data_IF_965819766695
#
_entry.id   IF_965819766695
#
_cell.length_a   1.000
_cell.length_b   1.000
_cell.length_c   1.000
_cell.angle_alpha   90.00
_cell.angle_beta   90.00
_cell.angle_gamma   90.00
#
_symmetry.space_group_name_H-M   'P 1'
#
loop_
_entity.id
_entity.type
_entity.pdbx_description
1 polymer ?
#
# COMPACT_ATOMS: atom_id res chain seq x y z
N UNK A 1 -3.25 4.62 6.75
CA UNK A 1 -2.13 5.29 7.62
C UNK A 1 -1.02 4.68 6.81
N UNK A 2 -0.07 5.73 6.65
CA UNK A 2 1.37 5.04 6.02
C UNK A 2 2.75 6.05 6.54
N UNK A 3 3.34 5.53 7.00
CA UNK A 3 4.79 6.38 6.88
C UNK A 3 4.75 6.58 8.73
N UNK A 4 5.98 7.18 9.18
CA UNK A 4 6.21 7.43 10.67
C UNK A 4 5.32 8.21 11.60
N UNK A 5 4.95 8.09 12.45
CA UNK A 5 4.28 8.75 13.26
C UNK A 5 5.26 9.07 14.69
N UNK A 6 5.90 9.93 14.81
CA UNK A 6 7.28 10.13 15.95
C UNK A 6 8.35 9.39 15.65
N UNK A 7 9.03 8.89 16.76
CA UNK A 7 10.04 7.86 16.60
C UNK A 7 10.06 6.60 17.05
N UNK A 8 8.75 6.23 16.77
CA UNK A 8 8.21 4.96 17.77
C UNK A 8 7.73 3.79 16.63
N UNK A 9 6.70 4.19 16.01
CA UNK A 9 5.62 3.69 15.36
C UNK A 9 5.65 4.32 13.50
N UNK A 10 6.07 2.77 12.69
CA UNK A 10 5.57 3.26 11.49
C UNK A 10 4.32 2.39 10.94
N UNK A 11 3.81 3.00 10.20
CA UNK A 11 2.73 2.28 9.86
C UNK A 11 2.59 1.94 8.08
N UNK A 12 2.25 0.69 7.52
CA UNK A 12 2.60 -0.09 6.41
C UNK A 12 1.87 0.25 5.08
N UNK A 13 0.60 1.47 5.38
CA UNK A 13 -0.09 1.97 4.64
C UNK A 13 -1.30 0.83 4.00
N UNK A 14 -1.27 -0.36 4.46
CA UNK A 14 -2.21 -1.52 3.91
C UNK A 14 -3.54 -0.87 3.52
N UNK A 15 -3.81 -0.51 2.07
CA UNK A 15 -5.44 -1.02 2.34
C UNK A 15 -5.92 -2.50 1.61
N UNK A 16 -7.05 -2.61 1.32
CA UNK A 16 -7.72 -3.36 1.41
C UNK A 16 -9.07 -3.37 1.17
N UNK A 17 -9.67 -4.19 -0.37
CA UNK A 17 -11.15 -4.00 -0.97
C UNK A 17 -11.70 -5.67 -0.29
N UNK A 18 -13.09 -5.72 0.45
CA UNK A 18 -13.62 -6.68 0.48
C UNK A 18 -14.41 -7.02 -0.11
N UNK A 19 -15.33 -7.91 -1.02
CA UNK A 19 -16.61 -8.50 -1.45
C UNK A 19 -16.78 -9.47 -1.06
N UNK A 20 -18.05 -9.28 0.13
CA UNK A 20 -19.20 -10.80 0.66
C UNK A 20 -18.10 -11.35 1.73
N UNK A 21 -17.30 -10.60 2.38
CA UNK A 21 -16.35 -11.12 3.71
C UNK A 21 -15.33 -11.56 2.74
N UNK A 22 -14.80 -11.74 1.66
CA UNK A 22 -13.40 -11.94 0.73
C UNK A 22 -13.12 -10.80 0.54
N UNK A 23 -11.29 -10.88 1.06
CA UNK A 23 -10.15 -9.94 0.69
C UNK A 23 -10.76 -10.48 -1.13
N UNK A 24 -10.45 -9.19 -1.53
CA UNK A 24 -10.66 -8.92 -3.59
C UNK A 24 -9.14 -8.19 -4.06
N UNK A 25 -8.71 -7.42 -3.21
CA UNK A 25 -7.55 -6.33 -3.41
C UNK A 25 -7.04 -6.10 -2.28
N UNK A 26 -5.52 -6.26 -2.24
CA UNK A 26 -4.99 -5.63 -1.31
C UNK A 26 -3.66 -4.79 -2.17
N UNK A 27 -3.83 -3.34 -1.18
CA UNK A 27 -2.66 -2.20 -1.96
C UNK A 27 -1.58 -3.10 -1.19
N UNK A 28 0.29 -2.64 -1.68
CA UNK A 28 1.25 -3.52 -1.49
C UNK A 28 1.85 -2.96 0.09
N UNK A 29 2.23 -3.30 1.19
CA UNK A 29 2.44 -2.62 2.26
C UNK A 29 4.25 -1.80 1.65
N UNK A 30 4.19 -0.91 2.70
CA UNK A 30 5.53 -0.17 2.91
C UNK A 30 5.91 0.31 1.69
N UNK A 31 5.19 0.68 0.90
CA UNK A 31 5.22 1.57 -0.90
C UNK A 31 5.70 2.74 0.10
N UNK A 32 6.56 2.80 -0.98
CA UNK A 32 7.88 3.61 -0.96
C UNK A 32 7.29 5.49 -1.72
N UNK A 33 6.19 5.21 -2.63
CA UNK A 33 5.35 6.42 -3.21
C UNK A 33 4.90 7.44 -2.23
N UNK A 34 4.64 8.06 -2.27
CA UNK A 34 3.48 8.94 -1.36
C UNK A 34 1.82 8.77 -1.74
N UNK A 35 1.36 8.47 -2.81
CA UNK A 35 0.56 8.48 -3.22
C UNK A 35 -0.11 6.73 -3.79
N UNK A 36 -0.70 6.21 -3.37
CA UNK A 36 -1.17 4.53 -4.01
C UNK A 36 -2.18 4.73 -4.50
N UNK A 37 -2.32 3.74 -5.76
CA UNK A 37 -4.19 3.61 -6.13
C UNK A 37 -4.11 2.39 -6.55
N UNK A 38 -4.79 1.75 -5.98
CA UNK A 38 -4.88 0.60 -6.37
C UNK A 38 -7.36 0.03 -6.74
N UNK A 39 -6.31 -0.16 -8.56
CA UNK A 39 -7.74 -0.25 -8.80
C UNK A 39 -8.30 -1.65 -9.09
N UNK A 40 -9.54 -1.77 -8.49
CA UNK A 40 -10.68 -2.62 -8.66
C UNK A 40 -11.85 -2.80 -9.39
N UNK A 41 -12.02 -4.12 -10.29
CA UNK A 41 -13.70 -4.09 -10.52
C UNK A 41 -14.09 -5.01 -9.33
N UNK A 42 -15.40 -4.85 -9.62
CA UNK A 42 -16.63 -5.40 -8.69
C UNK A 42 -17.61 -5.44 -9.64
N UNK A 43 -18.13 -7.06 -8.89
CA UNK A 43 -19.23 -6.89 -9.85
C UNK A 43 -20.42 -6.91 -8.60
N UNK A 44 -21.41 -5.85 -9.40
CA UNK A 44 -22.22 -5.76 -8.18
C UNK A 44 -23.60 -6.57 -8.18
N UNK A 45 -23.52 -7.42 -9.54
CA UNK A 45 -24.44 -8.47 -9.35
C UNK A 45 -24.42 -9.63 -8.08
N UNK A 46 -22.92 -9.99 -8.35
CA UNK A 46 -22.86 -10.94 -6.84
C UNK A 46 -22.97 -10.39 -5.67
N UNK A 47 -22.84 -8.97 -5.23
CA UNK A 47 -23.24 -8.32 -4.50
C UNK A 47 -24.94 -8.16 -3.58
N UNK A 48 -25.59 -8.11 -5.25
CA UNK A 48 -27.55 -8.13 -4.58
C UNK A 48 -27.48 -9.46 -4.72
N UNK A 49 -26.95 -10.66 -5.06
CA UNK A 49 -27.10 -11.98 -5.09
C UNK A 49 -26.77 -12.85 -3.30
N UNK A 50 -26.05 -11.83 -3.06
CA UNK A 50 -25.66 -12.55 -1.85
C UNK A 50 -26.71 -11.61 -1.06
N UNK A 51 -27.06 -10.35 -0.81
CA UNK A 51 -28.08 -10.19 0.05
C UNK A 51 -29.11 -10.29 -0.36
N UNK A 52 -29.84 -10.84 -1.31
CA UNK A 52 -30.72 -11.51 -1.38
C UNK A 52 -31.13 -12.64 -0.70
N UNK A 53 -29.84 -13.55 -0.59
CA UNK A 53 -30.04 -15.05 -0.36
C UNK A 53 -29.60 -15.20 0.97
N UNK A 54 -29.29 -13.82 1.73
CA UNK A 54 -28.83 -13.59 3.14
C UNK A 54 -30.38 -13.45 3.99
N UNK A 55 -31.19 -14.41 4.56
CA UNK A 55 -32.48 -14.11 5.07
C UNK A 55 -32.28 -13.49 6.11
N UNK A 56 -31.30 -13.57 7.06
CA UNK A 56 -31.37 -12.59 8.17
C UNK A 56 -31.05 -11.12 8.42
N UNK A 57 -30.37 -10.52 7.38
CA UNK A 57 -30.44 -9.54 6.73
C UNK A 57 -30.90 -9.07 6.27
N UNK A 58 -32.25 -9.39 5.57
CA UNK A 58 -33.47 -9.15 5.15
C UNK A 58 -34.20 -9.28 6.39
N UNK A 59 -34.37 -10.02 7.52
CA UNK A 59 -35.16 -9.96 8.62
C UNK A 59 -34.90 -8.36 9.32
N UNK A 60 -33.49 -8.71 9.71
CA UNK A 60 -33.26 -7.30 10.41
C UNK A 60 -33.41 -5.77 9.88
N UNK A 61 -33.64 -5.72 8.47
CA UNK A 61 -33.86 -4.88 7.66
C UNK A 61 -35.32 -4.30 7.59
N UNK A 62 -35.93 -5.07 8.19
CA UNK A 62 -37.33 -4.57 8.30
C UNK A 62 -37.75 -3.50 9.44
N UNK A 63 -36.72 -3.28 11.04
CA UNK A 63 -37.22 -2.87 11.99
C UNK A 63 -36.34 -1.71 11.77
N UNK A 64 -35.38 -0.95 10.66
CA UNK A 64 -34.75 0.28 10.42
C UNK A 64 -35.45 1.49 10.06
N UNK A 65 -35.38 2.28 10.42
CA UNK A 65 -35.54 3.37 9.62
C UNK A 65 -35.43 3.70 8.27
N UNK A 66 -36.01 3.75 7.27
CA UNK A 66 -35.16 4.21 5.90
C UNK A 66 -34.37 5.29 5.90
N UNK A 67 -33.15 5.55 5.32
CA UNK A 67 -32.58 6.81 4.84
C UNK A 67 -32.95 7.67 4.08
N UNK A 68 -32.82 9.06 4.18
CA UNK A 68 -33.87 10.11 3.15
C UNK A 68 -32.93 9.18 1.76
N UNK A 69 -34.05 9.27 0.96
CA UNK A 69 -33.03 9.37 -0.84
C UNK A 69 -32.98 10.98 -1.24
N UNK A 70 -31.83 10.89 -0.98
CA UNK A 70 -31.44 12.00 -2.06
C UNK A 70 -31.14 12.00 -3.37
N UNK A 71 -32.14 12.82 -4.67
CA UNK A 71 -32.45 12.52 -5.87
C UNK A 71 -30.96 13.59 -6.66
N UNK A 72 -30.07 12.62 -7.47
CA UNK A 72 -29.04 13.09 -8.42
C UNK A 72 -28.84 12.97 -9.26
N UNK A 73 -28.42 13.50 -10.09
CA UNK A 73 -28.46 13.21 -11.93
C UNK A 73 -26.98 13.08 -11.75
N UNK A 74 -26.75 11.49 -11.60
CA UNK A 74 -25.53 10.67 -11.68
C UNK A 74 -25.84 9.79 -12.20
N UNK A 75 -25.13 9.55 -13.48
CA UNK A 75 -25.28 8.00 -14.21
C UNK A 75 -24.22 7.19 -13.96
N UNK A 76 -23.83 6.15 -13.37
CA UNK A 76 -22.65 4.82 -13.23
C UNK A 76 -22.53 4.32 -13.80
N UNK A 77 -23.79 4.03 -14.74
CA UNK A 77 -23.69 2.99 -15.55
C UNK A 77 -23.36 3.34 -17.02
N UNK A 78 -22.25 2.82 -17.21
CA UNK A 78 -21.09 2.16 -18.28
C UNK A 78 -21.55 1.85 -19.25
N UNK A 79 -21.64 1.91 -20.63
CA UNK A 79 -22.67 0.98 -21.74
C UNK A 79 -21.52 -0.23 -22.11
N UNK A 80 -20.29 -0.40 -21.53
CA UNK A 80 -19.17 -1.08 -22.04
C UNK A 80 -19.41 -2.70 -21.93
N UNK A 81 -19.61 -3.27 -22.06
CA UNK A 81 -19.56 -4.83 -21.69
C UNK A 81 -18.00 -5.47 -21.42
N UNK A 82 -17.80 -4.99 -20.22
CA UNK A 82 -17.08 -5.16 -19.19
C UNK A 82 -16.75 -6.49 -18.83
N UNK A 83 -16.06 -7.53 -19.53
CA UNK A 83 -15.87 -8.69 -19.04
C UNK A 83 -14.91 -8.55 -17.74
N UNK A 84 -14.86 -9.56 -16.96
CA UNK A 84 -14.60 -9.50 -15.69
C UNK A 84 -13.83 -10.82 -15.69
N UNK A 85 -12.37 -10.38 -15.77
CA UNK A 85 -11.41 -11.57 -15.71
C UNK A 85 -10.94 -11.99 -14.09
N UNK A 86 -11.32 -12.92 -13.75
CA UNK A 86 -10.86 -13.52 -12.06
C UNK A 86 -9.77 -14.17 -12.91
N UNK A 87 -8.28 -13.50 -12.40
CA UNK A 87 -7.39 -14.22 -13.22
C UNK A 87 -6.79 -15.25 -11.84
N UNK A 88 -6.63 -16.70 -11.88
CA UNK A 88 -6.34 -17.54 -10.47
C UNK A 88 -4.79 -16.70 -10.40
N UNK A 89 -3.85 -16.28 -11.19
CA UNK A 89 -2.70 -15.71 -10.52
C UNK A 89 -2.84 -14.55 -9.35
N UNK A 90 -3.54 -13.71 -9.17
CA UNK A 90 -4.06 -12.50 -8.59
C UNK A 90 -4.78 -13.28 -7.09
N UNK A 91 -4.84 -14.69 -6.99
CA UNK A 91 -5.56 -14.98 -5.72
C UNK A 91 -3.84 -15.56 -4.61
N UNK A 92 -3.06 -15.91 -5.69
CA UNK A 92 -1.80 -16.17 -4.84
C UNK A 92 -1.06 -14.93 -4.58
N UNK A 93 -0.46 -13.94 -5.52
CA UNK A 93 -0.52 -12.47 -5.37
C UNK A 93 -0.64 -11.73 -3.88
N UNK A 94 -2.23 -11.94 -3.93
CA UNK A 94 -2.77 -11.78 -2.50
C UNK A 94 -2.46 -12.17 -1.26
N UNK A 95 -2.24 -13.40 -1.34
CA UNK A 95 -1.82 -14.12 0.08
C UNK A 95 -0.82 -13.95 -0.21
N UNK A 96 0.47 -13.53 -0.75
CA UNK A 96 1.70 -13.05 -0.54
C UNK A 96 1.79 -11.94 0.12
N UNK A 97 1.03 -11.00 -0.67
CA UNK A 97 0.97 -9.43 0.07
C UNK A 97 0.43 -9.47 1.55
N UNK A 98 -0.55 -10.52 1.74
CA UNK A 98 -1.04 -10.60 3.40
C UNK A 98 -0.07 -11.49 4.53
N UNK A 99 0.64 -11.99 3.80
CA UNK A 99 1.43 -13.03 4.86
C UNK A 99 2.47 -12.68 4.46
N UNK A 100 3.19 -11.56 4.63
CA UNK A 100 5.21 -11.00 5.05
C UNK A 100 5.26 -11.86 6.05
N UNK A 101 6.47 -12.01 6.14
CA UNK A 101 6.77 -13.21 7.04
C UNK A 101 7.53 -12.25 7.80
N UNK A 102 7.93 -12.58 9.28
CA UNK A 102 8.36 -11.94 10.52
C UNK A 102 9.75 -11.11 10.31
N UNK A 103 10.61 -11.84 9.60
CA UNK A 103 11.78 -11.06 9.28
C UNK A 103 11.69 -10.37 8.00
N UNK A 104 10.46 -9.93 7.03
CA UNK A 104 10.40 -8.89 6.66
C UNK A 104 9.76 -7.76 6.96
N UNK A 105 9.22 -7.53 7.65
CA UNK A 105 8.54 -6.55 8.55
C UNK A 105 9.36 -5.87 9.20
N UNK A 106 10.31 -6.71 9.75
CA UNK A 106 11.81 -6.57 10.53
C UNK A 106 12.55 -5.34 9.33
N UNK A 107 12.57 -6.11 8.25
CA UNK A 107 13.59 -5.53 7.31
C UNK A 107 13.00 -4.51 6.93
N UNK A 108 11.91 -4.39 6.27
CA UNK A 108 10.85 -3.14 5.39
C UNK A 108 10.70 -1.99 6.42
N UNK A 109 10.26 -2.49 7.59
CA UNK A 109 9.58 -1.05 8.67
C UNK A 109 10.32 0.20 9.15
N UNK A 110 11.95 -0.29 9.36
CA UNK A 110 13.16 0.47 9.70
C UNK A 110 13.32 1.11 8.71
N UNK A 111 13.60 0.41 7.08
CA UNK A 111 14.09 0.82 6.26
C UNK A 111 13.06 1.70 5.32
N UNK A 112 12.44 2.05 5.60
CA UNK A 112 10.75 2.59 5.14
C UNK A 112 10.71 3.93 6.14
N UNK A 113 10.97 3.95 7.04
CA UNK A 113 11.04 5.01 8.05
C UNK A 113 12.64 5.72 7.85
N UNK A 114 13.73 5.19 7.68
CA UNK A 114 15.02 5.54 7.37
C UNK A 114 14.80 6.64 6.49
N UNK A 115 13.78 5.79 5.11
CA UNK A 115 13.78 6.79 3.77
C UNK A 115 12.63 8.16 3.61
N UNK A 116 11.44 8.05 4.91
CA UNK A 116 10.64 8.86 5.14
C UNK A 116 11.35 10.03 6.29
N UNK A 117 12.02 9.59 7.41
CA UNK A 117 13.47 10.70 8.35
C UNK A 117 13.82 11.37 7.06
N UNK A 118 14.37 10.48 6.07
CA UNK A 118 15.58 11.59 5.72
C UNK A 118 15.13 12.63 4.60
N UNK A 119 13.50 12.05 3.63
CA UNK A 119 12.97 13.02 2.99
C UNK A 119 12.58 14.11 3.71
N UNK A 120 12.03 14.16 5.10
CA UNK A 120 10.99 15.09 6.12
C UNK A 120 12.18 16.11 6.57
N UNK A 121 13.68 15.72 6.93
CA UNK A 121 14.11 16.40 7.58
C UNK A 121 15.27 16.72 6.57
N UNK A 122 14.98 17.08 5.12
CA UNK A 122 16.42 17.68 4.31
C UNK A 122 17.48 17.44 4.40
N UNK A 123 17.49 16.39 5.31
CA UNK A 123 18.85 15.50 5.68
C UNK A 123 19.54 14.94 4.25
N UNK A 124 21.07 15.03 3.77
CA UNK A 124 21.83 14.40 2.49
C UNK A 124 21.70 13.29 2.70
N UNK A 125 21.60 12.21 3.88
CA UNK A 125 22.19 11.06 4.16
C UNK A 125 22.11 10.68 5.74
N UNK A 126 22.91 9.76 5.87
CA UNK A 126 23.33 9.28 7.16
C UNK A 126 24.51 8.79 7.48
N UNK A 127 25.07 9.70 8.76
CA UNK A 127 26.66 9.58 9.41
C UNK A 127 26.34 8.26 10.65
N UNK A 128 26.78 7.27 10.20
CA UNK A 128 26.80 5.98 10.66
C UNK A 128 28.32 5.47 11.57
N UNK A 129 28.86 5.72 12.69
CA UNK A 129 29.66 5.50 13.25
C UNK A 129 29.64 4.07 13.76
N UNK A 130 30.89 3.53 13.08
CA UNK A 130 31.12 1.80 12.71
C UNK A 130 31.76 1.29 14.43
N UNK A 131 31.18 0.73 15.36
CA UNK A 131 31.98 0.41 16.46
C UNK A 131 32.94 -0.75 16.37
N UNK A 132 32.03 -1.85 15.28
CA UNK A 132 32.24 -3.24 15.03
C UNK A 132 31.46 -4.01 16.01
N UNK A 133 30.47 -3.48 16.74
CA UNK A 133 29.43 -4.11 17.51
C UNK A 133 28.10 -4.21 16.89
N UNK A 134 27.23 -5.56 17.70
CA UNK A 134 26.22 -5.79 16.44
C UNK A 134 25.04 -4.71 16.46
N UNK A 135 24.76 -3.50 17.16
CA UNK A 135 24.04 -2.57 17.09
C UNK A 135 24.46 -1.93 16.24
N UNK A 136 26.00 -1.13 15.63
CA UNK A 136 26.54 -0.28 14.35
C UNK A 136 26.31 -1.15 13.45
N UNK A 137 26.44 -2.17 13.30
CA UNK A 137 26.35 -3.41 11.91
C UNK A 137 24.71 -3.67 11.71
N UNK A 138 24.02 -3.73 12.98
CA UNK A 138 22.38 -3.81 12.16
C UNK A 138 21.83 -2.45 11.66
N UNK A 139 22.37 -1.21 12.31
CA UNK A 139 22.59 -0.08 11.60
C UNK A 139 22.40 -0.08 10.20
N UNK A 140 23.73 -0.07 10.13
CA UNK A 140 24.33 -0.34 8.71
C UNK A 140 23.63 -1.49 6.88
N UNK A 141 22.98 -2.48 8.13
CA UNK A 141 22.24 -3.01 7.11
C UNK A 141 20.68 -2.69 6.66
N UNK A 142 20.57 -1.45 7.94
CA UNK A 142 19.05 -1.50 7.52
C UNK A 142 18.95 -0.19 6.68
N UNK A 143 20.43 0.76 7.19
CA UNK A 143 20.54 2.00 5.71
C UNK A 143 20.99 1.10 4.35
N UNK A 144 21.83 0.06 4.22
CA UNK A 144 21.84 -0.33 2.73
C UNK A 144 20.40 -1.41 2.43
N UNK A 145 19.58 -1.77 3.37
CA UNK A 145 18.44 -2.01 2.83
C UNK A 145 17.32 -1.22 2.40
N UNK A 146 17.56 0.11 3.00
CA UNK A 146 16.60 1.50 2.33
C UNK A 146 17.19 1.75 1.25
N UNK A 147 18.40 1.43 1.04
CA UNK A 147 18.93 2.28 -0.75
C UNK A 147 18.96 1.14 -1.73
N UNK A 148 18.56 -0.28 -1.11
CA UNK A 148 18.37 -1.46 -1.85
C UNK A 148 16.90 -1.31 -2.18
N UNK A 149 15.94 -1.07 -1.21
CA UNK A 149 14.86 -1.17 -1.95
C UNK A 149 14.08 0.11 -2.98
N UNK A 150 14.58 1.25 -2.27
CA UNK A 150 14.75 2.23 -3.31
C UNK A 150 15.54 1.85 -4.79
N UNK A 151 16.32 1.35 -5.04
CA UNK A 151 17.40 0.92 -6.12
C UNK A 151 16.07 -0.69 -7.24
N UNK A 152 15.52 -0.96 -5.74
CA UNK A 152 14.77 -1.62 -7.02
C UNK A 152 13.21 -1.21 -7.14
N UNK A 153 12.46 -0.42 -6.23
CA UNK A 153 11.29 0.41 -6.80
C UNK A 153 11.44 1.29 -7.94
N UNK A 154 12.58 1.76 -7.98
CA UNK A 154 12.98 2.86 -9.37
C UNK A 154 13.35 1.74 -10.77
N UNK A 155 13.68 0.40 -10.67
CA UNK A 155 13.69 -0.25 -11.67
C UNK A 155 12.66 -0.97 -12.11
N UNK A 156 10.97 -1.13 -11.03
CA UNK A 156 10.24 -2.03 -10.72
C UNK A 156 8.38 -1.41 -11.14
N UNK A 157 8.09 -0.19 -10.66
CA UNK A 157 7.56 0.62 -10.42
C UNK A 157 7.10 1.64 -11.72
N UNK A 158 5.85 1.25 -12.11
CA UNK A 158 5.19 2.80 -13.26
C UNK A 158 5.47 4.52 -11.98
N UNK A 159 5.78 4.02 -10.58
CA UNK A 159 6.27 5.17 -9.96
C UNK A 159 7.38 5.54 -10.06
N UNK A 160 8.74 4.91 -10.74
CA UNK A 160 9.87 4.94 -10.36
C UNK A 160 10.36 6.66 -10.74
N UNK A 161 9.33 7.22 -11.97
CA UNK A 161 10.13 8.69 -11.41
C UNK A 161 9.49 9.51 -10.25
N UNK A 162 8.42 9.35 -9.69
CA UNK A 162 8.30 10.30 -8.36
C UNK A 162 9.38 9.93 -7.34
N UNK A 163 9.95 8.42 -7.07
CA UNK A 163 10.71 8.13 -6.20
C UNK A 163 12.11 8.65 -6.92
N UNK A 164 12.41 8.65 -8.09
CA UNK A 164 13.64 9.13 -8.58
C UNK A 164 13.93 10.53 -8.15
N UNK A 165 12.50 11.46 -8.20
CA UNK A 165 12.51 12.78 -8.02
C UNK A 165 12.63 13.08 -6.57
N UNK A 166 12.50 12.11 -5.73
CA UNK A 166 12.32 12.63 -4.03
C UNK A 166 13.70 12.34 -4.20
N UNK A 167 14.61 11.18 -4.22
CA UNK A 167 15.65 10.94 -4.05
C UNK A 167 16.77 11.83 -4.57
N UNK A 168 16.58 12.49 -5.99
CA UNK A 168 17.40 13.75 -6.65
C UNK A 168 17.37 14.65 -5.62
N UNK A 169 16.14 15.51 -5.12
CA UNK A 169 15.85 16.31 -4.50
C UNK A 169 16.79 15.90 -2.78
N UNK A 170 16.82 14.69 -2.47
CA UNK A 170 17.54 14.22 -1.04
C UNK A 170 19.08 14.80 -1.53
N UNK A 171 19.62 13.91 -2.39
CA UNK A 171 20.82 14.28 -2.88
C UNK A 171 21.23 15.70 -3.36
N UNK A 172 20.64 16.51 -3.91
CA UNK A 172 20.55 17.55 -4.41
C UNK A 172 21.07 17.91 -5.66
N UNK A 173 20.73 16.71 -6.57
CA UNK A 173 21.77 16.31 -7.80
C UNK A 173 20.34 15.69 -8.51
N UNK A 174 20.18 17.35 -9.52
CA UNK A 174 19.35 16.64 -10.37
C UNK A 174 19.30 16.01 -11.37
N UNK A 175 20.86 15.34 -11.30
CA UNK A 175 20.96 14.73 -12.48
C UNK A 175 21.45 13.27 -12.10
N UNK A 176 21.35 12.66 -11.27
CA UNK A 176 21.61 11.60 -10.05
C UNK A 176 20.86 10.31 -11.23
N UNK A 177 21.57 9.50 -11.77
CA UNK A 177 21.02 8.17 -12.10
C UNK A 177 21.45 7.07 -11.12
N UNK A 178 20.30 6.64 -10.45
CA UNK A 178 20.86 5.34 -9.44
C UNK A 178 21.46 3.94 -10.20
#
# INVERSE_FOLDING_TARGET
>A
MKGGNGARNYYDGCCFFTENGKVKELSEPFHLGDVQVTPITINLNAIRTFRINNKSFQKESHGVALIPRVKVDLSIACNSEMYIYDSPYHKEELKRKRNLYEFEHVTYEPSTFLWDTLRKSRARGFLLPLSGGLDSCSVAVIVYNMCYLLCNQINRSDQSEEILENLRHVLRDKNYIP
#
